data_IF_318194274964
#
_entry.id   IF_318194274964
#
_cell.length_a   1.000
_cell.length_b   1.000
_cell.length_c   1.000
_cell.angle_alpha   90.00
_cell.angle_beta   90.00
_cell.angle_gamma   90.00
#
_symmetry.space_group_name_H-M   'P 1'
#
loop_
_entity.id
_entity.type
_entity.pdbx_description
1 polymer ?
#
# COMPACT_ATOMS: atom_id res chain seq x y z
N UNK A 1 -0.31 -13.71 -4.96
CA UNK A 1 -0.90 -12.51 -4.16
C UNK A 1 -0.24 -11.72 -3.45
N UNK A 2 -0.93 -10.76 -3.85
CA UNK A 2 -0.17 -9.72 -2.87
C UNK A 2 -1.26 -9.31 -1.48
N UNK A 3 -0.81 -9.18 -0.37
CA UNK A 3 -2.07 -8.88 1.12
C UNK A 3 -1.56 -7.33 1.43
N UNK A 4 -2.09 -6.89 1.91
CA UNK A 4 -2.09 -5.66 3.12
C UNK A 4 -1.67 -6.18 4.42
N UNK A 5 -0.49 -6.48 5.07
CA UNK A 5 -0.66 -6.89 6.05
C UNK A 5 -0.46 -6.20 6.93
N UNK A 6 -0.07 -4.71 7.37
CA UNK A 6 -0.01 -3.47 8.21
C UNK A 6 -0.62 -2.58 7.43
N UNK A 7 -1.13 -1.48 8.18
CA UNK A 7 -1.10 0.08 8.33
C UNK A 7 -1.09 0.69 9.28
N UNK A 8 -0.27 1.99 8.79
CA UNK A 8 0.71 2.53 10.19
C UNK A 8 -0.09 3.57 9.99
N UNK A 9 -0.94 4.33 10.17
CA UNK A 9 -1.33 6.16 10.34
C UNK A 9 -0.46 6.96 11.00
N UNK A 10 -0.09 6.26 11.86
CA UNK A 10 1.12 7.28 12.46
C UNK A 10 2.53 7.40 11.73
N UNK A 11 2.67 6.28 11.66
CA UNK A 11 3.85 6.73 10.54
C UNK A 11 3.75 7.07 8.99
N UNK A 12 2.19 7.41 8.34
CA UNK A 12 2.19 6.96 7.21
C UNK A 12 2.80 6.07 6.42
N UNK A 13 2.87 4.69 6.63
CA UNK A 13 3.56 3.38 5.80
C UNK A 13 2.07 2.58 5.73
N UNK A 14 2.63 1.68 4.65
CA UNK A 14 1.20 0.61 4.42
C UNK A 14 2.46 -0.38 3.75
N UNK A 15 2.48 -1.96 4.47
CA UNK A 15 2.90 -2.98 4.50
C UNK A 15 2.20 -3.87 3.57
N UNK A 16 2.83 -4.32 2.40
CA UNK A 16 2.27 -5.76 1.43
C UNK A 16 3.20 -6.67 1.48
N UNK A 17 2.58 -7.56 2.21
CA UNK A 17 3.27 -9.03 1.55
C UNK A 17 2.74 -9.77 -0.16
N UNK A 18 4.04 -10.09 -0.63
CA UNK A 18 4.05 -10.71 -1.77
C UNK A 18 3.99 -12.42 -1.57
N UNK A 19 2.99 -12.77 -1.39
CA UNK A 19 2.91 -14.41 -0.86
C UNK A 19 3.76 -15.72 -1.49
N UNK A 20 3.85 -15.00 -3.02
CA UNK A 20 4.39 -16.27 -3.80
C UNK A 20 6.13 -16.10 -3.82
N UNK A 21 6.56 -14.91 -3.47
CA UNK A 21 7.83 -14.48 -3.42
C UNK A 21 8.28 -14.59 -2.15
N UNK A 22 7.40 -14.74 -1.01
CA UNK A 22 8.19 -14.39 0.49
C UNK A 22 8.86 -12.72 0.52
N UNK A 23 8.37 -11.94 -0.46
CA UNK A 23 8.75 -10.48 -0.12
C UNK A 23 7.75 -10.05 0.07
N UNK A 24 8.75 -8.82 1.30
CA UNK A 24 7.40 -7.59 2.02
C UNK A 24 7.96 -6.44 1.38
N UNK A 25 7.31 -5.51 1.12
CA UNK A 25 7.27 -3.87 0.58
C UNK A 25 7.00 -2.97 1.28
N UNK A 26 7.18 -1.99 1.90
CA UNK A 26 6.48 -0.79 2.41
C UNK A 26 6.65 0.63 1.63
N UNK A 27 5.50 0.95 1.45
CA UNK A 27 4.77 2.20 1.37
C UNK A 27 4.65 3.02 1.93
N UNK A 28 5.38 4.20 1.84
CA UNK A 28 5.35 5.48 2.67
C UNK A 28 4.18 6.53 1.71
N UNK A 29 3.08 7.15 2.51
CA UNK A 29 2.35 8.13 1.72
C UNK A 29 1.98 9.32 2.78
N UNK A 30 2.49 10.87 2.75
CA UNK A 30 1.54 11.47 3.55
C UNK A 30 0.35 11.91 3.76
N UNK A 31 -0.36 12.49 5.24
CA UNK A 31 -1.51 11.89 5.61
C UNK A 31 -2.12 10.60 5.19
N UNK A 32 -1.84 9.59 5.47
CA UNK A 32 -1.89 8.55 4.82
C UNK A 32 -3.81 8.29 5.52
N UNK A 33 -4.65 7.83 4.48
CA UNK A 33 -5.86 7.52 5.39
C UNK A 33 -6.10 5.98 5.47
N UNK A 34 -6.65 5.50 6.10
CA UNK A 34 -7.58 4.08 6.23
C UNK A 34 -7.89 3.22 4.92
N UNK A 35 -8.14 4.05 3.35
CA UNK A 35 -8.90 4.38 2.50
C UNK A 35 -7.45 3.57 1.48
N UNK A 36 -7.32 2.41 1.97
CA UNK A 36 -5.74 1.75 0.90
C UNK A 36 -6.99 0.34 0.80
N UNK A 37 -6.57 -0.05 -0.36
CA UNK A 37 -6.50 -1.48 -1.14
C UNK A 37 -6.06 -1.64 -2.20
N UNK A 38 -5.90 -3.21 -2.34
CA UNK A 38 -5.08 -4.03 -3.66
C UNK A 38 -6.18 -4.24 -4.94
N UNK A 39 -6.41 -3.92 -6.21
CA UNK A 39 -6.97 -4.36 -6.98
C UNK A 39 -5.75 -4.68 -8.20
N UNK A 40 -6.01 -6.02 -8.60
CA UNK A 40 -5.56 -6.32 -10.08
C UNK A 40 -3.92 -5.92 -9.83
N UNK A 41 -3.35 -6.35 -8.04
CA UNK A 41 -1.72 -5.98 -8.53
C UNK A 41 -1.02 -4.83 -8.42
N UNK A 42 -2.25 -3.54 -8.00
CA UNK A 42 -2.03 -1.98 -8.22
C UNK A 42 -2.44 -1.79 -6.59
N UNK A 43 -1.07 -0.91 -5.60
CA UNK A 43 -1.51 -1.10 -4.67
C UNK A 43 -2.71 1.01 -4.80
N UNK A 44 -3.71 0.99 -4.14
CA UNK A 44 -4.22 2.97 -4.26
C UNK A 44 -4.35 3.04 -2.76
N UNK A 45 -3.53 4.08 -2.48
CA UNK A 45 -3.32 5.15 -1.41
C UNK A 45 -4.36 6.01 -1.20
N UNK A 46 -5.30 6.37 -0.61
CA UNK A 46 -6.07 7.44 -0.39
C UNK A 46 -4.96 8.18 0.93
N UNK A 47 -5.13 9.67 0.57
CA UNK A 47 -4.81 10.64 1.69
C UNK A 47 -6.04 11.26 2.43
N UNK A 48 -5.98 11.43 3.96
CA UNK A 48 -7.08 12.65 4.36
C UNK A 48 -7.23 13.67 3.65
N UNK A 49 -6.36 14.41 3.23
CA UNK A 49 -6.78 16.11 2.00
C UNK A 49 -7.25 15.52 0.68
N UNK A 50 -7.82 13.83 0.47
CA UNK A 50 -8.43 13.56 -0.63
C UNK A 50 -7.17 13.56 -2.24
N UNK A 51 -5.38 13.73 -1.66
CA UNK A 51 -5.35 12.92 -2.62
C UNK A 51 -4.69 11.48 -2.83
N UNK A 52 -4.75 11.17 -3.83
CA UNK A 52 -4.22 9.56 -3.62
C UNK A 52 -2.75 9.23 -4.85
N UNK A 53 -2.66 7.97 -4.65
CA UNK A 53 -1.05 7.53 -5.55
C UNK A 53 -1.67 6.25 -6.02
N UNK A 54 -1.13 5.67 -6.74
CA UNK A 54 -1.30 4.14 -7.30
C UNK A 54 -0.11 3.45 -8.01
N UNK A 55 0.49 3.06 -7.55
CA UNK A 55 1.73 1.67 -7.34
C UNK A 55 1.30 0.18 -7.82
N UNK A 56 1.95 0.23 -8.99
CA UNK A 56 2.23 -0.83 -9.78
C UNK A 56 3.06 -2.08 -8.81
N UNK A 57 2.58 -3.13 -8.22
CA UNK A 57 3.36 -4.06 -7.33
C UNK A 57 4.19 -4.79 -7.73
N UNK A 58 4.24 -4.94 -9.79
CA UNK A 58 4.73 -6.04 -10.72
C UNK A 58 6.09 -4.87 -11.30
N UNK A 59 6.34 -3.70 -11.01
CA UNK A 59 7.72 -3.25 -10.97
C UNK A 59 8.54 -3.74 -10.00
N UNK A 60 9.49 -4.70 -10.44
CA UNK A 60 11.13 -5.01 -9.71
C UNK A 60 11.90 -3.72 -10.17
#
# INVERSE_FOLDING_TARGET
MYRITKIDLVKELVFVADEPRGKSREFYFPKLSDAVFIEEYTLKLMSSDGRYKIVSLLAD
#
